data_IF_853451922787
#
_entry.id   IF_853451922787
#
_cell.length_a   1.000
_cell.length_b   1.000
_cell.length_c   1.000
_cell.angle_alpha   90.00
_cell.angle_beta   90.00
_cell.angle_gamma   90.00
#
_symmetry.space_group_name_H-M   'P 1'
#
loop_
_entity.id
_entity.type
_entity.pdbx_description
1 polymer ?
#
# COMPACT_ATOMS: atom_id res chain seq x y z
N UNK A 1 -9.44 24.84 -65.59
CA UNK A 1 -9.05 25.56 -63.71
C UNK A 1 -8.72 24.66 -62.69
N UNK A 2 -8.06 24.23 -62.16
CA UNK A 2 -8.19 23.21 -61.22
C UNK A 2 -8.34 24.08 -59.93
N UNK A 3 -9.16 23.35 -59.52
CA UNK A 3 -10.01 23.59 -57.89
C UNK A 3 -9.30 22.66 -56.78
N UNK A 4 -8.76 22.12 -56.02
CA UNK A 4 -8.32 21.80 -55.15
C UNK A 4 -8.63 21.92 -53.83
N UNK A 5 -9.79 21.89 -53.14
CA UNK A 5 -10.46 21.78 -52.17
C UNK A 5 -9.50 20.98 -51.13
N UNK A 6 -8.30 21.83 -50.22
CA UNK A 6 -7.95 21.11 -49.55
C UNK A 6 -8.93 20.62 -48.07
N UNK A 7 -8.91 19.37 -48.30
CA UNK A 7 -10.06 18.80 -46.82
C UNK A 7 -8.59 19.36 -45.75
N UNK A 8 -8.85 19.80 -44.95
CA UNK A 8 -8.01 19.75 -43.57
C UNK A 8 -8.48 19.06 -42.50
N UNK A 9 -7.80 17.43 -42.55
CA UNK A 9 -8.70 16.80 -41.33
C UNK A 9 -7.98 17.66 -40.47
N UNK A 10 -8.71 17.62 -39.62
CA UNK A 10 -8.21 18.38 -38.17
C UNK A 10 -8.48 17.30 -37.28
N UNK A 11 -7.26 16.04 -37.07
CA UNK A 11 -7.22 15.20 -36.44
C UNK A 11 -7.56 15.49 -35.16
N UNK A 12 -8.77 15.54 -34.06
CA UNK A 12 -8.89 15.56 -32.92
C UNK A 12 -8.71 14.60 -32.00
N UNK A 13 -7.12 14.33 -31.99
CA UNK A 13 -6.84 13.30 -30.62
C UNK A 13 -7.15 14.07 -29.48
N UNK A 14 -8.70 13.79 -29.16
CA UNK A 14 -9.17 13.78 -28.22
C UNK A 14 -7.85 12.97 -26.64
N UNK A 15 -7.05 13.66 -26.29
CA UNK A 15 -6.40 13.35 -25.11
C UNK A 15 -7.41 12.15 -24.08
N UNK A 16 -7.80 11.11 -24.65
CA UNK A 16 -8.38 10.45 -23.48
C UNK A 16 -7.61 10.24 -22.44
N UNK A 17 -7.73 10.75 -20.74
CA UNK A 17 -7.19 10.34 -19.53
C UNK A 17 -7.19 9.08 -19.40
N UNK A 18 -5.64 8.62 -19.04
CA UNK A 18 -5.93 7.03 -19.21
C UNK A 18 -6.76 6.47 -17.84
N UNK A 19 -7.62 5.36 -18.01
CA UNK A 19 -8.92 5.01 -16.86
C UNK A 19 -8.35 4.76 -16.02
N UNK A 20 -8.99 4.97 -14.52
CA UNK A 20 -8.66 5.27 -12.92
C UNK A 20 -9.47 3.72 -12.67
N UNK A 21 -10.31 2.73 -13.66
CA UNK A 21 -11.13 2.41 -12.96
C UNK A 21 -10.15 0.94 -12.97
N UNK A 22 -9.61 0.70 -13.68
CA UNK A 22 -8.70 -0.64 -13.57
C UNK A 22 -7.60 -0.84 -12.79
N UNK A 23 -6.72 0.21 -12.27
CA UNK A 23 -5.92 0.11 -11.42
C UNK A 23 -6.43 0.38 -9.84
N UNK A 24 -7.77 1.14 -10.00
CA UNK A 24 -8.51 0.68 -8.77
C UNK A 24 -8.94 -0.22 -8.09
N UNK A 25 -9.67 -1.22 -9.42
CA UNK A 25 -10.24 -2.23 -9.21
C UNK A 25 -9.46 -3.32 -8.69
N UNK A 26 -8.11 -2.86 -8.97
CA UNK A 26 -6.66 -4.43 -8.96
C UNK A 26 -6.46 -3.45 -7.19
N UNK A 27 -6.24 -2.20 -7.11
CA UNK A 27 -5.91 -2.03 -5.88
C UNK A 27 -6.80 -2.42 -4.40
N UNK A 28 -7.99 -2.75 -5.36
CA UNK A 28 -9.56 -3.02 -3.89
C UNK A 28 -9.17 -4.20 -4.00
N UNK A 29 -8.80 -5.44 -4.96
CA UNK A 29 -8.71 -6.71 -5.00
C UNK A 29 -7.29 -6.90 -4.00
N UNK A 30 -6.61 -6.30 -4.74
CA UNK A 30 -5.15 -6.48 -3.77
C UNK A 30 -5.60 -6.28 -1.95
N UNK A 31 -5.82 -5.29 -1.80
CA UNK A 31 -6.30 -5.18 -0.53
C UNK A 31 -7.39 -6.35 0.57
N UNK A 32 -8.19 -6.83 -0.20
CA UNK A 32 -8.99 -7.80 0.60
C UNK A 32 -8.10 -8.81 0.14
N UNK A 33 -7.39 -9.69 -0.55
CA UNK A 33 -6.67 -10.12 -0.71
C UNK A 33 -5.10 -10.43 0.83
N UNK A 34 -4.75 -9.45 0.53
CA UNK A 34 -3.83 -8.83 1.58
C UNK A 34 -4.64 -9.47 3.01
N UNK A 35 -6.03 -9.25 3.31
CA UNK A 35 -6.77 -9.13 4.86
C UNK A 35 -7.06 -10.43 5.20
N UNK A 36 -7.26 -10.93 3.87
CA UNK A 36 -7.50 -12.45 4.13
C UNK A 36 -6.93 -13.65 4.57
N UNK A 37 -5.06 -12.78 3.64
CA UNK A 37 -3.58 -13.48 3.92
C UNK A 37 -3.71 -13.25 5.44
N UNK A 38 -3.94 -12.22 6.16
CA UNK A 38 -3.66 -11.80 7.67
C UNK A 38 -4.09 -12.30 8.48
N UNK A 39 -5.38 -13.07 8.27
CA UNK A 39 -6.24 -14.27 8.89
C UNK A 39 -5.64 -15.72 9.91
N UNK A 40 -4.33 -15.69 8.60
CA UNK A 40 -3.64 -17.10 8.77
C UNK A 40 -2.00 -16.52 9.21
N UNK A 41 -1.69 -15.28 9.11
CA UNK A 41 -0.61 -14.77 9.06
C UNK A 41 0.20 -14.61 10.22
N UNK A 42 -0.60 -15.06 11.35
CA UNK A 42 -0.07 -15.25 12.52
C UNK A 42 0.69 -16.70 12.96
N UNK A 43 0.23 -17.66 11.94
CA UNK A 43 0.66 -18.41 12.15
C UNK A 43 2.17 -18.61 12.44
N UNK A 44 2.58 -18.15 10.82
CA UNK A 44 3.86 -18.06 10.74
C UNK A 44 4.96 -16.79 10.82
N UNK A 45 4.55 -16.14 11.43
CA UNK A 45 5.36 -15.03 12.36
C UNK A 45 6.33 -15.26 12.76
N UNK A 46 7.53 -14.65 12.50
CA UNK A 46 8.70 -15.07 12.72
C UNK A 46 8.72 -15.08 14.14
N UNK A 47 9.42 -16.03 15.20
CA UNK A 47 9.84 -15.92 16.56
C UNK A 47 11.05 -14.58 17.03
N UNK A 48 10.50 -14.19 17.88
CA UNK A 48 11.31 -13.12 18.27
C UNK A 48 11.21 -13.22 19.83
N UNK A 49 12.80 -13.35 20.15
CA UNK A 49 13.06 -13.37 22.11
C UNK A 49 12.99 -11.91 22.27
N UNK A 50 13.39 -10.66 21.77
CA UNK A 50 13.38 -9.50 21.81
C UNK A 50 12.20 -8.74 21.86
N UNK A 51 11.00 -9.50 20.90
CA UNK A 51 9.65 -9.10 21.06
C UNK A 51 9.18 -9.25 22.79
N UNK A 52 9.27 -10.80 22.34
CA UNK A 52 8.68 -11.60 23.93
C UNK A 52 9.29 -10.89 24.94
N UNK A 53 10.49 -10.15 25.13
CA UNK A 53 11.19 -9.74 26.52
C UNK A 53 10.73 -8.29 26.46
N UNK A 54 9.96 -7.68 25.47
CA UNK A 54 9.06 -6.20 25.82
C UNK A 54 8.17 -6.01 27.02
N UNK A 55 8.28 -4.65 27.26
CA UNK A 55 6.98 -4.66 28.15
C UNK A 55 5.67 -4.83 27.27
N UNK A 56 4.69 -5.17 27.67
CA UNK A 56 3.44 -5.09 27.21
C UNK A 56 2.61 -4.13 25.97
N UNK A 57 2.97 -2.75 26.62
CA UNK A 57 2.73 -2.12 25.87
C UNK A 57 3.71 -1.66 24.38
N UNK A 58 4.75 -1.59 24.72
CA UNK A 58 6.21 -1.90 23.75
C UNK A 58 5.81 -2.62 22.96
N UNK A 59 5.30 -4.14 22.72
CA UNK A 59 4.84 -5.30 22.13
C UNK A 59 3.82 -4.85 21.56
N UNK A 60 2.72 -4.13 21.69
CA UNK A 60 1.63 -3.91 21.38
C UNK A 60 1.75 -2.47 20.04
N UNK A 61 3.11 -1.66 20.26
CA UNK A 61 3.30 -0.41 19.57
C UNK A 61 4.10 -1.41 17.90
N UNK A 62 4.97 -2.32 18.81
CA UNK A 62 5.76 -2.99 18.04
C UNK A 62 5.16 -4.13 16.64
N UNK A 63 4.19 -4.44 17.67
CA UNK A 63 3.57 -5.39 16.29
C UNK A 63 2.44 -4.55 15.70
N UNK A 64 1.83 -3.39 16.45
CA UNK A 64 1.00 -2.61 15.30
C UNK A 64 2.02 -2.00 14.28
N UNK A 65 2.83 -2.02 14.71
CA UNK A 65 3.64 -0.67 13.49
C UNK A 65 4.51 -2.30 12.69
N UNK A 66 4.78 -3.43 12.86
CA UNK A 66 4.88 -4.50 11.74
C UNK A 66 3.22 -4.91 11.07
N UNK A 67 2.80 -5.19 11.74
CA UNK A 67 1.52 -5.63 10.82
C UNK A 67 1.02 -4.72 9.81
N UNK A 68 1.15 -2.98 9.92
CA UNK A 68 1.12 -2.10 9.24
C UNK A 68 2.29 -2.15 8.10
N UNK A 69 3.29 -2.30 8.35
CA UNK A 69 4.42 -2.63 7.28
C UNK A 69 4.79 -3.80 6.60
N UNK A 70 3.91 -4.89 6.97
CA UNK A 70 3.37 -6.04 6.08
C UNK A 70 2.13 -6.21 5.31
N UNK A 71 1.22 -5.28 5.44
CA UNK A 71 0.03 -5.14 4.97
C UNK A 71 0.67 -4.13 3.60
N UNK A 72 1.19 -3.24 4.32
CA UNK A 72 1.88 -1.95 2.78
C UNK A 72 2.74 -2.45 2.01
N UNK A 73 3.54 -3.60 2.39
CA UNK A 73 4.28 -4.52 1.51
C UNK A 73 3.64 -5.14 0.82
N UNK A 74 2.06 -5.97 1.00
CA UNK A 74 1.38 -6.69 0.62
C UNK A 74 0.97 -5.83 -0.70
N UNK A 75 0.57 -4.82 -0.50
CA UNK A 75 -0.30 -3.76 -1.69
C UNK A 75 0.44 -2.83 -2.51
N UNK A 76 2.02 -2.87 -2.12
CA UNK A 76 2.42 -1.61 -2.61
C UNK A 76 2.67 -1.52 -4.34
N UNK A 77 2.54 -2.67 -4.82
CA UNK A 77 2.98 -2.80 -6.45
C UNK A 77 1.74 -1.74 -7.15
N UNK A 78 0.67 -2.33 -6.51
CA UNK A 78 -1.04 -1.61 -7.13
C UNK A 78 -1.08 0.00 -6.56
N UNK A 79 -0.70 -0.32 -5.19
CA UNK A 79 -0.65 1.59 -4.72
C UNK A 79 0.17 2.32 -5.63
N UNK A 80 1.65 1.37 -6.21
CA UNK A 80 2.30 2.38 -7.09
C UNK A 80 1.71 2.44 -8.37
N UNK A 81 1.02 1.63 -9.05
CA UNK A 81 0.26 1.45 -10.54
C UNK A 81 -0.72 2.38 -10.54
N UNK A 82 -1.35 2.37 -9.03
CA UNK A 82 -2.39 3.62 -9.26
C UNK A 82 -1.69 5.25 -8.98
N UNK A 83 -0.81 5.35 -7.94
CA UNK A 83 -0.34 6.48 -8.11
C UNK A 83 0.60 7.14 -9.29
N UNK A 84 0.97 6.25 -10.35
CA UNK A 84 1.34 6.59 -11.41
C UNK A 84 0.02 6.71 -12.83
N UNK A 85 -1.02 6.32 -12.48
CA UNK A 85 -2.14 6.21 -13.09
C UNK A 85 -2.47 7.56 -12.63
N UNK A 86 -2.78 7.97 -11.32
CA UNK A 86 -3.14 9.12 -10.89
C UNK A 86 -2.11 10.59 -11.35
N UNK A 87 -1.16 10.46 -11.44
CA UNK A 87 -0.72 11.73 -11.38
C UNK A 87 -0.61 11.64 -13.16
N UNK A 88 -1.22 11.05 -14.00
CA UNK A 88 -1.49 11.52 -15.57
C UNK A 88 -3.02 11.76 -15.89
N UNK A 89 -3.59 12.34 -14.66
CA UNK A 89 -4.96 12.59 -14.53
C UNK A 89 -4.86 14.35 -14.10
N UNK A 90 -5.98 15.20 -14.24
CA UNK A 90 -5.76 16.53 -13.63
C UNK A 90 -5.75 16.84 -12.60
N UNK A 91 -5.54 18.10 -11.65
CA UNK A 91 -5.22 18.22 -10.83
C UNK A 91 -5.79 18.12 -9.54
N UNK A 92 -7.38 18.45 -10.09
CA UNK A 92 -8.48 17.95 -9.12
C UNK A 92 -8.57 16.50 -8.57
N UNK A 93 -8.13 15.51 -9.83
CA UNK A 93 -8.26 13.89 -9.08
C UNK A 93 -7.36 14.02 -8.71
N UNK A 94 -6.15 14.25 -9.11
CA UNK A 94 -4.75 14.07 -8.40
C UNK A 94 -4.77 14.88 -6.60
N UNK A 95 -5.40 15.75 -6.31
CA UNK A 95 -5.95 15.81 -4.92
C UNK A 95 -6.73 15.43 -4.36
N UNK A 96 -7.93 15.19 -4.97
CA UNK A 96 -8.90 13.98 -4.43
C UNK A 96 -8.22 12.31 -3.79
N UNK A 97 -6.99 11.97 -4.73
CA UNK A 97 -6.99 10.85 -4.52
C UNK A 97 -5.77 10.81 -3.44
N UNK A 98 -4.73 11.92 -3.32
CA UNK A 98 -3.52 11.65 -2.29
C UNK A 98 -4.31 12.22 -1.51
N UNK A 99 -5.75 13.22 -1.08
CA UNK A 99 -6.19 13.70 0.11
C UNK A 99 -7.20 13.33 0.79
N UNK A 100 -8.08 12.04 0.13
CA UNK A 100 -8.94 11.85 0.09
C UNK A 100 -9.29 10.27 0.05
N UNK A 101 -8.32 9.68 -0.42
CA UNK A 101 -9.20 7.86 -0.80
C UNK A 101 -7.81 7.24 -0.30
N UNK A 102 -6.63 8.00 -0.14
CA UNK A 102 -5.54 7.36 1.08
C UNK A 102 -4.57 6.38 0.23
N UNK A 103 -4.18 6.80 -0.58
CA UNK A 103 -3.24 6.11 -1.34
C UNK A 103 -1.67 6.14 -1.07
N UNK A 104 -1.32 6.63 0.43
CA UNK A 104 -0.49 6.70 1.06
C UNK A 104 -0.17 5.08 1.84
N UNK A 105 1.34 4.38 1.43
CA UNK A 105 1.30 3.71 2.11
C UNK A 105 1.30 4.28 4.03
N UNK A 106 1.03 3.11 4.81
CA UNK A 106 1.14 4.07 6.20
C UNK A 106 2.82 3.53 6.48
N UNK A 107 3.60 4.96 6.10
CA UNK A 107 4.92 5.42 6.37
C UNK A 107 4.95 5.63 8.32
N UNK A 108 3.97 4.79 8.80
CA UNK A 108 4.58 5.16 10.47
C UNK A 108 5.89 4.93 10.42
N UNK A 109 6.25 5.91 11.20
CA UNK A 109 8.07 6.36 11.49
C UNK A 109 7.80 4.97 12.65
N UNK A 110 9.45 5.01 12.98
CA UNK A 110 9.87 3.48 13.82
C UNK A 110 9.34 4.14 15.22
N UNK A 111 8.63 3.23 16.05
CA UNK A 111 8.24 4.31 17.51
C UNK A 111 8.97 4.44 18.02
N UNK A 112 9.03 5.46 18.86
CA UNK A 112 9.77 6.44 19.77
C UNK A 112 9.70 4.68 21.04
N UNK A 113 10.93 4.86 21.43
CA UNK A 113 11.56 4.29 22.43
C UNK A 113 11.26 2.66 22.00
N UNK A 114 10.84 2.11 21.16
CA UNK A 114 11.41 1.22 20.29
C UNK A 114 12.57 0.89 19.59
N UNK A 115 13.08 -0.13 19.76
CA UNK A 115 14.76 -0.30 18.94
C UNK A 115 15.31 -0.91 17.42
N UNK A 116 15.42 0.31 16.81
CA UNK A 116 14.95 0.23 15.49
C UNK A 116 15.47 -0.91 14.59
N UNK A 117 16.81 -1.44 15.32
CA UNK A 117 17.67 -2.44 14.61
C UNK A 117 16.96 -3.83 14.75
N UNK A 118 15.97 -3.95 15.70
CA UNK A 118 15.50 -5.23 16.21
C UNK A 118 13.92 -5.47 15.35
N UNK A 119 13.54 -4.24 14.79
CA UNK A 119 12.34 -4.32 14.24
C UNK A 119 12.34 -4.32 13.04
N UNK A 120 13.63 -4.07 12.31
CA UNK A 120 14.31 -4.25 11.14
C UNK A 120 14.44 -5.45 10.56
N UNK A 121 14.64 -6.14 11.48
CA UNK A 121 15.52 -7.75 11.93
C UNK A 121 14.48 -8.78 11.83
N UNK A 122 12.77 -8.22 12.45
CA UNK A 122 11.79 -8.72 11.80
C UNK A 122 10.97 -8.49 10.73
N UNK A 123 11.45 -6.74 10.46
CA UNK A 123 10.39 -6.59 9.03
C UNK A 123 11.17 -7.94 7.85
N UNK A 124 12.58 -8.48 8.11
CA UNK A 124 13.02 -8.70 6.69
C UNK A 124 12.97 -10.13 6.88
N UNK A 125 11.66 -10.76 8.01
CA UNK A 125 11.82 -12.07 8.01
C UNK A 125 10.16 -12.23 8.13
N UNK A 126 9.68 -11.26 8.21
CA UNK A 126 7.73 -11.05 7.23
C UNK A 126 7.48 -11.44 6.34
N UNK A 127 6.58 -12.85 5.88
CA UNK A 127 6.57 -13.11 4.37
C UNK A 127 4.89 -12.81 3.98
N UNK A 128 4.62 -12.88 4.96
CA UNK A 128 2.76 -12.03 4.57
C UNK A 128 2.32 -11.34 5.98
N UNK A 129 1.27 -10.72 5.30
CA UNK A 129 0.35 -9.35 6.13
C UNK A 129 0.23 -10.34 7.35
N UNK A 130 -0.55 -9.92 9.00
CA UNK A 130 -1.05 -10.76 9.40
C UNK A 130 -1.58 -9.52 10.77
N UNK A 131 -2.10 -10.21 11.57
CA UNK A 131 -3.17 -9.68 12.65
C UNK A 131 -2.58 -9.35 14.02
N UNK A 132 -1.97 -7.74 14.33
CA UNK A 132 -1.38 -7.63 15.49
C UNK A 132 -2.06 -8.35 16.49
N UNK A 133 -2.81 -8.20 16.97
CA UNK A 133 -3.34 -9.04 18.25
C UNK A 133 -3.36 -10.40 17.96
N UNK A 134 -3.83 -10.98 17.11
CA UNK A 134 -3.75 -12.88 17.00
C UNK A 134 -1.65 -12.82 17.70
N UNK A 135 -0.91 -12.15 17.08
CA UNK A 135 0.44 -12.45 17.28
C UNK A 135 0.49 -12.25 18.77
N UNK A 136 0.58 -10.74 19.33
CA UNK A 136 -0.19 -10.60 20.81
C UNK A 136 -0.27 -11.43 21.81
N UNK A 137 -1.79 -12.28 21.13
CA UNK A 137 -1.77 -13.44 21.92
C UNK A 137 -1.20 -14.29 21.95
N UNK A 138 -0.43 -14.76 21.84
CA UNK A 138 0.68 -15.67 21.32
C UNK A 138 2.09 -15.56 21.62
N UNK A 139 2.45 -14.32 21.99
CA UNK A 139 3.71 -14.51 22.69
C UNK A 139 3.90 -14.85 24.28
#
# INVERSE_FOLDING_TARGET
MKLLCSLSFVFLAGCASPSLTEPYRALLAKKEHCFELAKSGSDVFPQSEWLSNLPKNEQRVALSYLAQYAYNQCIDEQVRALKQSVSQQSQDIQTFFNDYVGLHEFNGEIPHGIEPKELLLIQEQIQVPFVANDVYESL
#
